data_IF_825123199815
#
_entry.id   IF_825123199815
#
_cell.length_a   1.000
_cell.length_b   1.000
_cell.length_c   1.000
_cell.angle_alpha   90.00
_cell.angle_beta   90.00
_cell.angle_gamma   90.00
#
_symmetry.space_group_name_H-M   'P 1'
#
loop_
_entity.id
_entity.type
_entity.pdbx_description
1 polymer ?
#
# COMPACT_ATOMS: atom_id res chain seq x y z
N UNK A 1 1.05 12.47 -5.85
CA UNK A 1 1.67 10.69 -5.52
C UNK A 1 3.23 10.97 -4.64
N UNK A 2 3.43 12.26 -4.68
CA UNK A 2 5.22 12.55 -4.02
C UNK A 2 4.98 12.39 -2.80
N UNK A 3 4.18 13.53 -2.56
CA UNK A 3 3.84 14.02 -0.82
C UNK A 3 3.11 12.89 -0.08
N UNK A 4 2.03 12.33 -0.66
CA UNK A 4 1.22 11.65 -0.20
C UNK A 4 2.33 10.20 0.13
N UNK A 5 2.96 9.73 -0.82
CA UNK A 5 4.03 8.80 -0.69
C UNK A 5 5.21 9.02 0.51
N UNK A 6 5.60 9.99 0.24
CA UNK A 6 6.47 10.37 1.65
C UNK A 6 6.51 10.57 2.91
N UNK A 7 4.68 10.96 2.76
CA UNK A 7 4.11 10.83 4.40
C UNK A 7 3.90 9.71 4.74
N UNK A 8 3.80 8.55 3.88
CA UNK A 8 3.20 7.68 4.41
C UNK A 8 4.24 6.75 4.82
N UNK A 9 5.61 6.79 4.21
CA UNK A 9 6.77 6.27 4.17
C UNK A 9 7.07 6.87 5.44
N UNK A 10 6.96 7.90 6.42
CA UNK A 10 7.37 9.09 7.15
C UNK A 10 6.78 8.03 8.63
N UNK A 11 5.08 7.88 7.82
CA UNK A 11 4.65 7.22 9.19
C UNK A 11 5.04 5.51 9.54
N UNK A 12 5.40 5.16 8.85
CA UNK A 12 5.76 3.99 8.83
C UNK A 12 7.17 3.17 9.13
N UNK A 13 7.81 4.32 9.89
CA UNK A 13 9.57 4.68 10.39
C UNK A 13 9.29 2.85 11.09
N UNK A 14 8.58 2.78 12.16
CA UNK A 14 9.01 1.41 12.63
C UNK A 14 8.99 -0.27 11.80
N UNK A 15 8.05 -0.01 10.52
CA UNK A 15 8.02 -0.98 9.97
C UNK A 15 9.39 -1.02 8.75
N UNK A 16 9.48 0.04 8.49
CA UNK A 16 10.79 0.16 7.32
C UNK A 16 11.62 -1.14 7.88
N UNK A 17 12.12 -1.78 6.51
CA UNK A 17 13.13 -2.59 6.01
C UNK A 17 12.39 -4.16 6.85
N UNK A 18 11.45 -4.27 7.49
CA UNK A 18 10.51 -5.38 8.20
C UNK A 18 9.15 -5.55 7.17
N UNK A 19 8.71 -5.14 6.68
CA UNK A 19 6.82 -4.79 5.94
C UNK A 19 7.52 -4.10 4.66
N UNK A 20 7.72 -2.86 4.89
CA UNK A 20 8.06 -1.60 3.99
C UNK A 20 9.30 -1.75 3.20
N UNK A 21 9.81 -1.16 2.54
CA UNK A 21 11.36 -0.89 2.05
C UNK A 21 11.78 0.29 2.84
N UNK A 22 13.09 0.40 3.16
CA UNK A 22 13.44 1.47 3.57
C UNK A 22 13.33 3.13 2.77
N UNK A 23 12.85 4.22 3.29
CA UNK A 23 12.76 5.65 2.16
C UNK A 23 14.67 5.65 2.77
N UNK A 24 15.39 5.88 2.16
CA UNK A 24 16.53 6.34 2.11
C UNK A 24 16.78 7.56 1.93
N UNK A 25 16.30 8.35 0.53
CA UNK A 25 16.19 9.86 0.89
C UNK A 25 14.86 10.22 0.15
N UNK A 26 14.42 11.58 0.52
CA UNK A 26 13.52 12.26 -0.67
C UNK A 26 14.52 13.50 -1.40
N UNK A 27 14.49 13.31 -2.33
CA UNK A 27 14.98 14.47 -3.72
C UNK A 27 13.75 15.77 -4.36
N UNK A 28 14.66 16.82 -4.16
CA UNK A 28 13.37 18.14 -4.98
C UNK A 28 14.57 18.17 -5.66
N UNK A 29 14.98 18.26 -7.08
CA UNK A 29 15.54 19.10 -8.10
C UNK A 29 15.56 20.12 -8.87
N UNK A 30 15.49 20.76 -8.63
CA UNK A 30 15.38 22.37 -9.05
C UNK A 30 16.35 22.41 -10.42
N UNK A 31 15.43 22.33 -11.80
CA UNK A 31 15.85 22.40 -12.67
C UNK A 31 15.94 24.09 -13.57
N UNK A 32 17.15 24.53 -13.37
CA UNK A 32 17.14 25.82 -13.72
C UNK A 32 17.02 26.08 -15.13
N UNK A 33 15.93 26.94 -16.17
CA UNK A 33 16.35 26.63 -17.40
C UNK A 33 17.29 27.62 -17.48
N UNK A 34 17.94 27.31 -18.93
CA UNK A 34 19.55 27.94 -19.68
C UNK A 34 19.57 29.55 -19.56
N UNK A 35 18.36 29.80 -19.46
CA UNK A 35 18.22 31.32 -19.47
C UNK A 35 17.67 32.41 -18.91
N UNK A 36 18.80 32.40 -17.72
CA UNK A 36 18.44 33.92 -16.26
C UNK A 36 18.14 35.24 -17.35
N UNK A 37 16.94 35.78 -17.79
CA UNK A 37 16.48 36.61 -17.57
C UNK A 37 15.14 37.32 -16.99
N UNK A 38 14.07 36.65 -16.01
CA UNK A 38 13.02 37.37 -15.65
C UNK A 38 13.11 37.19 -14.37
N UNK A 39 13.38 38.69 -13.14
CA UNK A 39 12.91 38.76 -11.81
C UNK A 39 11.78 38.44 -11.33
N UNK A 40 11.11 37.37 -11.57
CA UNK A 40 10.09 36.53 -10.64
C UNK A 40 10.54 35.43 -10.15
N UNK A 41 10.38 35.32 -8.82
CA UNK A 41 11.35 34.24 -8.37
C UNK A 41 9.97 32.89 -7.95
N UNK A 42 8.66 32.92 -7.84
CA UNK A 42 7.37 32.88 -7.31
C UNK A 42 7.10 32.04 -8.70
N UNK A 43 7.45 31.98 -10.14
CA UNK A 43 7.07 31.25 -11.10
C UNK A 43 7.77 29.98 -11.61
N UNK A 44 8.72 29.42 -10.71
CA UNK A 44 10.03 28.05 -11.11
C UNK A 44 9.09 27.07 -10.06
N UNK A 45 8.29 27.21 -9.44
CA UNK A 45 7.40 25.74 -9.27
C UNK A 45 7.55 24.92 -10.73
N UNK A 46 7.01 25.14 -11.54
CA UNK A 46 7.12 23.75 -12.36
C UNK A 46 8.43 23.02 -13.21
N UNK A 47 9.78 23.59 -12.47
CA UNK A 47 11.20 23.02 -12.73
C UNK A 47 11.39 22.10 -11.21
N UNK A 48 10.60 22.02 -10.82
CA UNK A 48 11.04 21.07 -9.81
C UNK A 48 10.99 19.15 -9.33
N UNK A 49 11.62 18.70 -10.37
CA UNK A 49 11.92 17.28 -9.78
C UNK A 49 11.69 16.29 -8.79
N UNK A 50 10.69 16.09 -8.42
CA UNK A 50 10.47 15.37 -7.26
C UNK A 50 10.96 14.10 -6.93
N UNK A 51 11.47 13.20 -6.14
CA UNK A 51 11.54 12.17 -6.34
C UNK A 51 11.75 10.95 -5.58
N UNK A 52 11.71 9.78 -4.72
CA UNK A 52 12.48 9.33 -4.02
C UNK A 52 13.11 8.18 -4.28
N UNK A 53 14.18 7.74 -3.08
CA UNK A 53 15.04 6.60 -3.03
C UNK A 53 14.79 5.82 -1.85
N UNK A 54 13.85 4.52 -2.17
CA UNK A 54 13.75 3.41 -1.54
C UNK A 54 14.87 2.53 -1.56
N UNK A 55 14.77 1.60 -0.67
CA UNK A 55 15.83 0.44 -0.32
C UNK A 55 15.63 -0.84 -1.72
N UNK A 56 16.55 -1.20 -2.31
CA UNK A 56 16.02 -2.05 -3.44
C UNK A 56 15.98 -3.66 -2.57
N UNK A 57 14.52 -4.00 -2.75
CA UNK A 57 14.14 -5.13 -2.86
C UNK A 57 14.63 -6.33 -3.64
N UNK A 58 15.87 -7.28 -3.62
CA UNK A 58 15.68 -7.73 -4.67
C UNK A 58 14.23 -8.72 -4.37
N UNK A 59 13.86 -9.09 -5.75
CA UNK A 59 12.68 -9.97 -5.79
C UNK A 59 12.10 -10.06 -6.83
N UNK A 60 10.35 -10.55 -6.84
CA UNK A 60 9.97 -10.39 -8.03
C UNK A 60 8.16 -10.04 -7.20
N UNK A 61 7.49 -9.62 -8.19
CA UNK A 61 5.98 -9.28 -7.80
C UNK A 61 4.91 -10.48 -7.49
N UNK A 62 4.12 -9.67 -6.54
CA UNK A 62 2.92 -11.18 -6.17
C UNK A 62 2.57 -11.14 -7.28
N UNK A 63 2.08 -10.56 -8.39
CA UNK A 63 1.36 -10.92 -9.33
C UNK A 63 2.05 -11.94 -10.54
N UNK A 64 3.17 -12.07 -10.39
CA UNK A 64 4.17 -13.35 -11.17
C UNK A 64 4.29 -14.32 -9.71
N UNK A 65 3.82 -14.69 -9.03
CA UNK A 65 4.12 -15.59 -7.84
C UNK A 65 4.50 -16.80 -8.30
N UNK A 66 3.56 -17.23 -9.04
CA UNK A 66 2.83 -18.76 -9.54
C UNK A 66 4.31 -19.25 -10.51
N UNK A 67 5.11 -18.60 -10.86
CA UNK A 67 6.03 -18.04 -12.20
C UNK A 67 7.49 -18.64 -11.24
N UNK A 68 7.53 -18.04 -9.88
CA UNK A 68 8.55 -18.22 -9.07
C UNK A 68 8.85 -19.04 -8.00
N UNK A 69 7.79 -19.45 -7.54
CA UNK A 69 7.50 -20.06 -5.88
C UNK A 69 6.70 -21.45 -5.88
N UNK A 70 7.32 -22.21 -5.37
CA UNK A 70 6.08 -23.70 -6.00
C UNK A 70 4.81 -23.29 -5.03
N UNK A 71 3.79 -24.28 -5.69
CA UNK A 71 2.46 -24.13 -4.99
C UNK A 71 2.66 -23.74 -3.02
N UNK A 72 3.13 -25.17 -2.81
CA UNK A 72 3.10 -24.90 -1.28
C UNK A 72 3.21 -24.08 -0.38
N UNK A 73 4.13 -22.60 -0.90
CA UNK A 73 4.42 -21.54 -0.43
C UNK A 73 3.34 -20.41 -0.83
N UNK A 74 2.56 -20.63 -1.52
CA UNK A 74 1.73 -19.64 -1.77
C UNK A 74 0.25 -19.08 -1.33
N UNK A 75 -0.07 -19.79 -0.17
CA UNK A 75 -1.10 -19.61 1.23
C UNK A 75 -0.12 -18.66 2.26
N UNK A 76 1.39 -18.48 2.18
CA UNK A 76 1.77 -18.35 3.22
C UNK A 76 2.60 -16.86 2.77
N UNK A 77 2.45 -16.87 1.45
CA UNK A 77 2.96 -15.56 0.42
C UNK A 77 1.73 -14.43 0.98
N UNK A 78 0.77 -15.07 0.22
CA UNK A 78 -0.90 -14.12 0.23
C UNK A 78 -1.12 -13.65 1.79
N UNK A 79 -0.86 -14.62 2.31
CA UNK A 79 -1.01 -14.56 4.48
C UNK A 79 -0.20 -13.49 4.71
N UNK A 80 1.04 -13.38 4.35
CA UNK A 80 1.88 -11.95 4.48
C UNK A 80 1.24 -10.83 4.26
N UNK A 81 0.96 -10.88 2.47
CA UNK A 81 0.81 -9.38 1.58
C UNK A 81 -0.59 -9.13 2.56
N UNK A 82 -2.12 -9.96 3.15
CA UNK A 82 -2.42 -9.47 4.40
C UNK A 82 -2.52 -8.95 4.95
N UNK A 83 -1.74 -10.01 6.23
CA UNK A 83 -0.89 -9.02 7.15
C UNK A 83 -0.29 -7.93 6.89
N UNK A 84 -0.16 -7.62 5.92
CA UNK A 84 1.09 -6.59 5.72
C UNK A 84 -0.17 -5.11 5.60
N UNK A 85 -1.02 -5.52 4.71
CA UNK A 85 -2.55 -4.19 4.54
C UNK A 85 -2.71 -3.85 5.75
N UNK A 86 -3.50 -5.30 6.96
CA UNK A 86 -3.57 -5.01 8.04
C UNK A 86 -2.59 -4.17 8.67
N UNK A 87 -1.59 -3.94 8.98
CA UNK A 87 -0.21 -3.45 9.76
C UNK A 87 -0.31 -2.32 9.28
N UNK A 88 -0.40 -1.43 8.05
CA UNK A 88 -0.64 -0.47 7.44
C UNK A 88 -2.08 0.39 7.79
N UNK A 89 -2.87 -0.48 8.05
CA UNK A 89 -4.47 -0.03 8.59
C UNK A 89 -3.98 0.55 10.08
N UNK A 90 -3.39 -0.43 10.81
CA UNK A 90 -3.52 -0.17 12.29
C UNK A 90 -2.19 1.10 12.24
N UNK A 91 -1.72 1.90 11.11
CA UNK A 91 -0.82 3.13 11.21
C UNK A 91 -1.52 4.13 10.72
N UNK A 92 -2.49 4.18 10.41
CA UNK A 92 -3.80 5.02 10.10
C UNK A 92 -3.60 5.46 8.52
N UNK A 93 -2.90 4.31 7.96
CA UNK A 93 -2.67 4.24 6.64
C UNK A 93 -4.17 4.06 5.84
N UNK A 94 -4.61 4.59 4.30
CA UNK A 94 -5.40 4.13 3.10
C UNK A 94 -4.63 4.41 2.15
N UNK A 95 -4.57 3.09 1.35
CA UNK A 95 -4.40 3.21 0.22
C UNK A 95 -5.29 2.66 -0.74
N UNK A 96 -4.81 3.36 -1.87
CA UNK A 96 -6.37 2.93 -2.86
C UNK A 96 -5.98 2.72 -3.95
N UNK A 97 -4.67 2.07 -3.94
CA UNK A 97 -4.35 1.61 -5.17
C UNK A 97 -3.32 0.15 -4.60
N UNK A 98 -3.91 -0.31 -3.58
CA UNK A 98 -3.72 -2.09 -3.34
C UNK A 98 -4.00 -3.22 -4.30
N UNK A 99 -2.93 -3.85 -5.16
CA UNK A 99 -3.04 -4.86 -6.02
C UNK A 99 -2.15 -5.53 -5.72
N UNK A 100 -1.67 -6.87 -6.64
CA UNK A 100 -0.88 -7.75 -6.85
C UNK A 100 0.38 -7.00 -6.94
N UNK A 101 0.67 -6.43 -7.75
CA UNK A 101 2.01 -5.73 -8.30
C UNK A 101 2.37 -4.22 -7.18
N UNK A 102 1.58 -3.74 -6.33
CA UNK A 102 1.82 -3.53 -4.89
C UNK A 102 2.80 -4.17 -3.80
N UNK A 103 3.50 -5.02 -4.11
CA UNK A 103 3.78 -6.06 -3.80
C UNK A 103 5.25 -7.35 -4.00
N UNK A 104 6.15 -6.68 -3.04
CA UNK A 104 7.72 -7.78 -4.01
C UNK A 104 7.72 -8.71 -3.03
N UNK A 105 8.31 -9.94 -3.24
CA UNK A 105 8.19 -11.23 -2.90
C UNK A 105 10.26 -11.39 -2.75
N UNK A 106 11.30 -11.23 -1.83
CA UNK A 106 12.13 -11.58 -1.56
C UNK A 106 12.31 -12.90 -1.01
N UNK A 107 12.99 -13.93 -1.92
CA UNK A 107 13.59 -15.16 -1.37
C UNK A 107 15.62 -14.93 -0.52
N UNK A 108 14.54 -15.53 0.72
CA UNK A 108 16.16 -15.82 1.28
C UNK A 108 16.35 -16.85 1.84
N UNK A 109 17.18 -16.96 2.98
CA UNK A 109 17.37 -18.69 3.52
C UNK A 109 16.51 -18.99 4.09
N UNK A 110 15.59 -18.32 4.81
CA UNK A 110 14.63 -18.27 5.79
C UNK A 110 13.29 -18.81 5.00
N UNK A 111 13.26 -18.38 3.52
CA UNK A 111 11.85 -18.74 3.08
C UNK A 111 11.79 -17.59 2.28
N UNK A 112 9.99 -17.10 2.23
CA UNK A 112 9.63 -15.92 1.19
C UNK A 112 9.45 -14.52 2.43
N UNK A 113 10.05 -13.36 2.16
CA UNK A 113 9.27 -12.40 2.65
C UNK A 113 8.58 -11.50 1.77
N UNK A 114 8.01 -10.57 2.03
CA UNK A 114 6.75 -9.76 1.31
C UNK A 114 7.01 -8.44 1.97
N UNK A 115 7.41 -7.47 0.81
CA UNK A 115 7.47 -6.19 1.32
C UNK A 115 6.42 -5.40 0.01
N UNK A 116 5.74 -4.31 0.82
CA UNK A 116 4.74 -3.59 0.06
C UNK A 116 5.36 -2.36 -0.25
N UNK A 117 5.18 -2.05 -1.50
CA UNK A 117 5.35 -0.55 -2.09
C UNK A 117 4.24 0.06 -2.99
N UNK A 118 4.40 1.33 -3.42
CA UNK A 118 3.31 2.00 -3.99
C UNK A 118 2.29 2.41 -3.07
N UNK A 119 2.68 3.61 -2.66
CA UNK A 119 1.85 4.55 -1.93
C UNK A 119 1.55 5.75 -2.13
N UNK A 120 1.79 5.75 -3.37
CA UNK A 120 1.34 6.88 -4.45
C UNK A 120 -0.10 7.76 -4.45
N UNK A 121 -1.09 7.03 -4.11
CA UNK A 121 -2.31 6.86 -3.59
C UNK A 121 -2.80 6.96 -2.29
N UNK A 122 -1.84 6.32 -1.64
CA UNK A 122 -2.58 6.61 -0.02
C UNK A 122 -2.87 7.82 0.16
N UNK A 123 -3.69 7.49 1.68
CA UNK A 123 -3.35 9.05 2.75
C UNK A 123 -3.51 8.46 4.19
N UNK A 124 -3.34 9.80 5.12
CA UNK A 124 -3.25 9.62 6.58
C UNK A 124 -4.73 9.24 6.89
N UNK A 125 -5.27 8.91 7.97
CA UNK A 125 -6.36 9.54 8.39
C UNK A 125 -6.40 10.78 8.74
N UNK A 126 -7.83 11.43 8.50
CA UNK A 126 -7.70 12.91 9.37
C UNK A 126 -7.98 13.15 10.08
N UNK A 127 -7.29 14.25 11.04
CA UNK A 127 -7.48 14.24 12.31
C UNK A 127 -8.71 14.26 13.26
N UNK A 128 -9.53 15.15 11.91
CA UNK A 128 -11.06 15.52 12.25
C UNK A 128 -12.15 14.21 12.02
N UNK A 129 -11.45 13.07 11.07
CA UNK A 129 -11.90 11.94 10.40
C UNK A 129 -12.87 10.90 11.54
N UNK A 130 -14.36 11.14 11.49
CA UNK A 130 -14.65 10.14 12.47
C UNK A 130 -14.66 8.27 12.27
N UNK A 131 -14.57 7.47 13.20
CA UNK A 131 -14.15 6.45 13.35
C UNK A 131 -15.26 5.77 11.96
N UNK A 132 -16.73 6.24 12.07
CA UNK A 132 -17.38 5.94 10.97
C UNK A 132 -17.27 6.19 9.20
N UNK A 133 -16.69 7.11 9.16
CA UNK A 133 -16.38 7.57 8.27
C UNK A 133 -14.42 6.85 7.41
N UNK A 134 -14.07 7.20 8.63
CA UNK A 134 -12.79 6.35 8.27
C UNK A 134 -13.08 4.57 7.94
N UNK A 135 -13.78 4.32 8.98
CA UNK A 135 -14.52 2.75 8.37
C UNK A 135 -15.16 3.06 7.22
N UNK A 136 -15.86 3.36 6.93
CA UNK A 136 -16.60 3.18 5.47
C UNK A 136 -15.63 3.12 4.64
N UNK A 137 -14.43 4.40 4.52
CA UNK A 137 -13.71 4.58 3.82
C UNK A 137 -12.49 3.16 3.53
N UNK A 138 -12.10 2.56 4.90
CA UNK A 138 -11.40 1.30 4.48
C UNK A 138 -12.16 0.02 3.74
N UNK A 139 -13.86 -0.09 4.25
CA UNK A 139 -14.78 -0.86 3.53
C UNK A 139 -14.90 -0.68 2.07
N UNK A 140 -15.04 0.43 1.98
CA UNK A 140 -15.47 0.93 0.32
C UNK A 140 -14.25 0.92 -0.42
N UNK A 141 -12.71 0.90 0.27
CA UNK A 141 -11.70 0.49 -0.76
C UNK A 141 -11.01 -0.82 -0.96
N UNK A 142 -11.87 -1.97 0.06
CA UNK A 142 -11.46 -3.59 0.28
C UNK A 142 -10.29 -4.00 0.08
N UNK A 143 -8.82 -2.99 0.65
CA UNK A 143 -7.44 -3.23 0.24
C UNK A 143 -7.13 -4.65 0.67
N UNK A 144 -7.76 -5.91 1.48
CA UNK A 144 -7.67 -6.87 1.95
C UNK A 144 -8.35 -7.62 0.65
N UNK A 145 -9.36 -7.42 0.41
CA UNK A 145 -10.42 -8.06 -0.96
C UNK A 145 -8.85 -7.68 -1.82
N UNK A 146 -8.56 -6.48 -2.55
CA UNK A 146 -7.73 -6.17 -3.58
C UNK A 146 -6.22 -7.12 -3.74
N UNK A 147 -5.82 -7.73 -2.73
CA UNK A 147 -5.19 -8.80 -2.69
C UNK A 147 -5.67 -9.87 -2.51
N UNK A 148 -6.51 -10.63 -1.58
CA UNK A 148 -6.11 -11.71 -0.96
C UNK A 148 -7.91 -12.50 -2.22
N UNK A 149 -8.36 -11.70 -2.26
CA UNK A 149 -9.52 -12.19 -3.49
C UNK A 149 -9.02 -12.46 -4.82
N UNK A 150 -8.32 -10.88 -4.97
CA UNK A 150 -7.28 -11.61 -6.53
C UNK A 150 -6.71 -12.30 -6.42
N UNK A 151 -5.95 -12.82 -5.56
CA UNK A 151 -5.20 -13.67 -5.76
C UNK A 151 -5.71 -15.21 -5.44
N UNK A 152 -6.83 -15.29 -5.01
CA UNK A 152 -7.44 -16.24 -5.07
C UNK A 152 -8.22 -16.92 -6.00
N UNK A 153 -8.62 -15.88 -7.06
CA UNK A 153 -9.30 -15.95 -8.54
C UNK A 153 -8.23 -16.15 -9.20
N UNK A 154 -6.80 -16.07 -9.00
CA UNK A 154 -5.58 -15.83 -9.98
C UNK A 154 -5.20 -17.32 -9.91
N UNK A 155 -4.85 -17.76 -8.56
CA UNK A 155 -4.14 -18.87 -7.90
C UNK A 155 -5.28 -20.01 -8.32
N UNK A 156 -6.36 -19.67 -8.17
CA UNK A 156 -7.43 -20.51 -8.22
C UNK A 156 -7.73 -21.51 -10.32
N UNK A 157 -6.95 -20.49 -10.50
CA UNK A 157 -6.54 -20.93 -12.13
C UNK A 157 -5.14 -21.93 -12.25
N UNK A 158 -4.70 -22.11 -11.44
CA UNK A 158 -3.92 -22.86 -11.28
C UNK A 158 -3.82 -24.15 -10.66
N UNK A 159 -5.34 -24.26 -10.37
CA UNK A 159 -6.21 -25.34 -9.51
C UNK A 159 -5.22 -25.42 -8.03
N UNK A 160 -5.54 -23.96 -7.34
CA UNK A 160 -4.90 -24.00 -5.92
C UNK A 160 -6.38 -23.22 -5.62
N UNK A 161 -6.27 -23.85 -3.91
CA UNK A 161 -7.72 -23.04 -3.72
C UNK A 161 -6.55 -22.10 -2.35
N UNK A 162 -6.93 -21.13 -2.34
CA UNK A 162 -6.15 -20.22 -1.84
C UNK A 162 -7.33 -20.04 -0.33
N UNK A 163 -7.24 -20.23 0.76
CA UNK A 163 -7.87 -19.94 2.12
C UNK A 163 -7.88 -18.68 2.49
N UNK A 164 -8.57 -18.07 1.41
CA UNK A 164 -8.12 -15.72 2.26
C UNK A 164 -9.89 -15.37 2.77
N UNK A 165 -9.83 -14.93 4.30
CA UNK A 165 -11.25 -14.26 4.75
C UNK A 165 -10.64 -13.01 5.44
N UNK A 166 -11.90 -12.10 4.58
CA UNK A 166 -11.54 -10.73 5.07
C UNK A 166 -11.54 -10.84 6.85
N UNK A 167 -10.59 -9.56 7.38
CA UNK A 167 -11.02 -9.23 8.80
C UNK A 167 -12.23 -8.73 9.02
N UNK A 168 -13.33 -8.47 8.02
CA UNK A 168 -14.10 -7.45 9.11
C UNK A 168 -14.28 -6.50 9.90
N UNK A 169 -12.92 -6.31 10.02
CA UNK A 169 -12.16 -5.15 11.39
C UNK A 169 -13.04 -4.12 11.13
N UNK A 170 -13.70 -3.20 9.97
CA UNK A 170 -14.28 -2.28 10.07
C UNK A 170 -15.55 -2.43 9.96
N UNK A 171 -16.42 -3.45 9.78
CA UNK A 171 -18.09 -3.81 9.72
C UNK A 171 -18.91 -2.64 10.66
N UNK A 172 -18.41 -2.69 12.14
CA UNK A 172 -19.04 -2.72 13.64
C UNK A 172 -18.65 -0.85 13.67
N UNK A 173 -17.88 -0.39 13.04
CA UNK A 173 -18.03 0.79 13.36
C UNK A 173 -18.55 1.82 12.13
N UNK A 174 -18.69 1.12 11.06
CA UNK A 174 -19.45 1.70 9.95
C UNK A 174 -21.08 1.59 9.99
N UNK A 175 -21.31 0.19 10.45
CA UNK A 175 -22.66 -0.04 10.71
C UNK A 175 -23.24 1.13 12.36
N UNK A 176 -23.83 1.83 12.32
CA UNK A 176 -24.97 2.67 12.99
C UNK A 176 -25.58 4.15 12.40
N UNK A 177 -26.83 3.40 11.90
CA UNK A 177 -27.58 4.08 11.50
C UNK A 177 -28.76 2.77 11.05
N UNK A 178 -29.22 2.04 11.89
CA UNK A 178 -30.54 1.14 11.65
C UNK A 178 -31.19 2.16 12.16
N UNK A 179 -31.80 2.75 10.60
CA UNK A 179 -32.53 3.49 10.63
C UNK A 179 -33.92 2.39 11.24
N UNK A 180 -34.10 3.45 12.53
CA UNK A 180 -35.31 3.11 13.14
C UNK A 180 -36.90 4.19 12.37
N UNK A 181 -37.04 3.36 11.23
CA UNK A 181 -38.42 4.04 10.55
C UNK A 181 -39.44 2.99 11.70
N UNK A 182 -39.72 3.42 12.72
CA UNK A 182 -41.13 3.58 13.26
C UNK A 182 -42.39 3.94 12.31
N UNK A 183 -42.94 3.03 11.80
CA UNK A 183 -44.13 3.11 11.19
C UNK A 183 -44.63 3.35 12.21
#
# INVERSE_FOLDING_TARGET
MFEAETTVYNSLQDIQGKLVPHLLASINLDILPPNNNVGNIDAFEPFCIKGILLQYIQGFSLSKVQDYTPKSEWQGIVDQAVAIVQEISDHKVLNRDVRPDSFIIQRNSSGYKVFMIDFGLARSRGLDESDRDWAKAKLMTDEEGAVGLIMKLRLGREDFELQFKSSDRYKEWAGGDDEELSD
#
